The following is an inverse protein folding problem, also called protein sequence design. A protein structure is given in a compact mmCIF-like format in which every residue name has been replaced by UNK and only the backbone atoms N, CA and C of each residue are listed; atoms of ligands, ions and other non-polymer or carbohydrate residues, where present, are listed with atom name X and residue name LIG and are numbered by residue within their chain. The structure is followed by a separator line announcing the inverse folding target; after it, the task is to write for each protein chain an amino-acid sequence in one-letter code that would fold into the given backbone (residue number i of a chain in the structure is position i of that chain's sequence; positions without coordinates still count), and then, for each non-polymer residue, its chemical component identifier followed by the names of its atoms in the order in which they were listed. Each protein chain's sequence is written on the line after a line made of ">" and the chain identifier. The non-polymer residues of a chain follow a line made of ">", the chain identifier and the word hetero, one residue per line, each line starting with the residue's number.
data_IF_658402327377
#
_entry.id   IF_658402327377
#
_cell.length_a   1.000
_cell.length_b   1.000
_cell.length_c   1.000
_cell.angle_alpha   90.00
_cell.angle_beta   90.00
_cell.angle_gamma   90.00
#
_symmetry.space_group_name_H-M   'P 1'
#
loop_
_entity.id
_entity.type
_entity.pdbx_description
1 polymer ?
#
# COMPACT_ATOMS: atom_id res chain seq x y z
N UNK A 1 2.60 -8.68 5.78
CA UNK A 1 3.54 -8.88 6.55
C UNK A 1 3.14 -7.82 7.68
N UNK A 2 2.83 -7.04 8.26
CA UNK A 2 2.38 -6.66 8.83
C UNK A 2 1.06 -7.31 9.64
N UNK A 3 0.24 -8.04 8.58
CA UNK A 3 -0.61 -8.97 8.84
C UNK A 3 -0.42 -10.48 9.38
N UNK A 4 1.16 -10.68 8.88
CA UNK A 4 1.50 -12.11 8.89
C UNK A 4 2.13 -11.96 11.01
N UNK A 5 2.52 -10.53 11.37
CA UNK A 5 3.31 -10.37 12.72
C UNK A 5 2.08 -10.29 13.32
N UNK A 6 0.89 -10.09 13.24
CA UNK A 6 -0.53 -10.04 14.04
C UNK A 6 -0.91 -11.10 14.08
N UNK A 7 -1.33 -11.78 13.25
CA UNK A 7 -1.90 -13.05 13.20
C UNK A 7 -1.12 -14.27 14.14
N UNK A 8 0.59 -14.05 13.54
CA UNK A 8 1.62 -14.64 14.21
C UNK A 8 1.77 -14.58 15.95
N UNK A 9 1.20 -13.50 16.15
CA UNK A 9 0.92 -12.97 17.85
C UNK A 9 -0.58 -13.19 18.70
N UNK A 10 -1.54 -13.60 17.46
CA UNK A 10 -2.72 -13.90 18.22
C UNK A 10 -2.71 -15.03 18.57
N UNK A 11 -3.65 -14.36 20.00
CA UNK A 11 -3.62 -15.59 21.44
C UNK A 11 -4.47 -16.99 20.76
N UNK A 12 -5.57 -16.74 20.18
CA UNK A 12 -5.63 -18.20 19.36
C UNK A 12 -4.72 -18.81 18.24
N UNK A 13 -4.09 -18.08 17.97
CA UNK A 13 -3.05 -19.03 16.71
C UNK A 13 -2.41 -20.25 17.19
N UNK A 14 -3.02 -21.49 17.00
CA UNK A 14 -3.33 -22.59 17.30
C UNK A 14 -1.45 -23.56 16.76
N UNK A 15 -0.81 -24.22 17.21
CA UNK A 15 0.00 -24.24 17.11
C UNK A 15 0.15 -25.45 15.49
N UNK A 16 -0.43 -25.49 15.13
CA UNK A 16 -0.72 -26.20 13.61
C UNK A 16 -0.35 -25.15 12.48
N UNK A 17 -0.59 -23.55 12.28
CA UNK A 17 -0.47 -22.47 11.60
C UNK A 17 0.78 -22.33 11.48
N UNK A 18 1.20 -21.88 13.14
CA UNK A 18 3.18 -22.10 12.93
C UNK A 18 3.63 -23.15 12.23
N UNK A 19 3.29 -24.28 12.48
CA UNK A 19 3.69 -25.51 11.90
C UNK A 19 4.13 -25.67 10.23
N UNK A 20 2.48 -25.22 9.97
CA UNK A 20 2.60 -24.96 8.42
C UNK A 20 3.51 -23.91 7.96
N UNK A 21 3.21 -22.64 8.42
CA UNK A 21 4.47 -21.68 7.96
C UNK A 21 5.54 -21.88 7.98
N UNK A 22 5.99 -22.40 8.99
CA UNK A 22 7.51 -23.14 9.33
C UNK A 22 8.01 -23.93 7.74
N UNK A 23 7.45 -24.39 7.27
CA UNK A 23 7.33 -25.67 6.16
C UNK A 23 8.10 -24.71 5.43
N UNK A 24 7.37 -23.58 4.69
CA UNK A 24 7.40 -22.84 3.54
C UNK A 24 8.30 -21.48 4.12
N UNK A 25 8.38 -20.70 4.90
CA UNK A 25 9.23 -19.78 5.96
C UNK A 25 10.62 -20.51 7.12
N UNK A 26 11.22 -21.49 6.63
CA UNK A 26 11.99 -22.13 7.43
C UNK A 26 12.94 -20.88 8.47
N UNK A 27 13.36 -19.76 7.87
CA UNK A 27 13.07 -18.75 8.42
C UNK A 27 12.81 -18.84 9.78
N UNK A 28 11.59 -18.56 9.78
CA UNK A 28 10.34 -17.84 10.21
C UNK A 28 11.12 -18.23 11.87
N UNK A 29 11.19 -17.02 12.79
CA UNK A 29 11.87 -17.61 14.43
C UNK A 29 10.55 -17.48 15.14
N UNK A 30 10.25 -18.83 15.08
CA UNK A 30 9.09 -19.42 16.49
C UNK A 30 9.31 -20.85 16.69
N UNK A 31 8.56 -21.02 17.86
CA UNK A 31 9.19 -22.49 18.80
C UNK A 31 7.36 -23.03 18.22
N UNK A 32 8.09 -24.11 17.83
CA UNK A 32 7.08 -24.91 17.78
C UNK A 32 7.08 -26.49 18.31
N UNK A 33 5.66 -26.38 19.29
CA UNK A 33 5.31 -27.57 19.73
C UNK A 33 5.19 -28.97 18.55
N UNK A 34 5.89 -29.81 18.61
CA UNK A 34 5.44 -30.94 17.12
C UNK A 34 3.91 -31.35 17.79
N UNK A 35 2.68 -31.09 17.05
CA UNK A 35 1.50 -31.49 16.91
C UNK A 35 1.53 -32.76 17.02
N UNK A 36 0.68 -33.39 17.68
CA UNK A 36 -0.05 -35.19 17.47
C UNK A 36 -0.45 -35.69 16.21
N UNK A 37 -0.31 -36.12 15.59
CA UNK A 37 -1.19 -36.65 14.33
C UNK A 37 -1.93 -36.15 14.11
N UNK A 38 -2.70 -35.87 13.13
CA UNK A 38 -3.84 -34.81 12.58
C UNK A 38 -4.12 -35.24 11.75
N UNK A 39 -5.94 -35.46 10.89
CA UNK A 39 -6.08 -35.75 9.69
C UNK A 39 -7.75 -35.35 9.84
N UNK A 40 -8.21 -34.24 9.63
CA UNK A 40 -9.37 -33.99 9.53
C UNK A 40 -10.33 -33.25 8.93
N UNK A 41 -11.26 -32.83 8.32
CA UNK A 41 -11.69 -32.07 7.44
C UNK A 41 -13.20 -31.56 7.77
N UNK A 42 -13.57 -30.29 7.27
CA UNK A 42 -14.27 -28.78 8.30
C UNK A 42 -15.01 -28.58 6.96
N UNK A 43 -16.75 -28.37 7.04
CA UNK A 43 -17.05 -27.63 6.55
C UNK A 43 -18.28 -26.70 7.77
N UNK A 44 -17.75 -25.59 7.61
CA UNK A 44 -18.20 -24.44 8.61
C UNK A 44 -19.23 -23.33 7.70
N UNK A 45 -20.01 -23.40 8.16
CA UNK A 45 -20.85 -21.71 7.91
C UNK A 45 -21.07 -21.21 8.68
N UNK A 46 -21.01 -19.91 8.99
CA UNK A 46 -20.94 -19.14 9.72
C UNK A 46 -21.89 -18.06 9.49
N UNK A 47 -22.81 -17.67 10.52
CA UNK A 47 -24.26 -17.36 10.34
C UNK A 47 -24.00 -15.77 11.47
N UNK A 48 -23.95 -15.09 11.07
CA UNK A 48 -23.14 -13.39 12.10
C UNK A 48 -22.37 -13.73 13.17
N UNK A 49 -21.67 -14.34 12.76
CA UNK A 49 -20.42 -14.13 13.96
C UNK A 49 -20.01 -13.01 14.89
N UNK A 50 -20.39 -12.20 14.17
CA UNK A 50 -19.86 -10.20 14.64
C UNK A 50 -20.38 -10.33 16.68
N UNK A 51 -20.89 -10.88 17.31
CA UNK A 51 -21.04 -11.11 18.79
C UNK A 51 -19.56 -12.16 19.38
N UNK A 52 -19.44 -13.18 18.74
CA UNK A 52 -17.93 -14.22 18.93
C UNK A 52 -16.91 -13.39 18.71
N UNK A 53 -16.89 -12.61 17.59
CA UNK A 53 -15.76 -11.97 16.93
C UNK A 53 -15.38 -10.36 17.98
N UNK A 54 -16.05 -9.73 18.40
CA UNK A 54 -16.38 -8.59 19.03
C UNK A 54 -15.64 -8.54 20.50
N UNK A 55 -15.67 -10.01 20.75
CA UNK A 55 -14.90 -10.58 22.21
C UNK A 55 -13.15 -10.47 22.18
N UNK A 56 -12.62 -10.72 20.78
CA UNK A 56 -11.29 -10.20 20.24
C UNK A 56 -10.96 -9.70 19.67
N UNK A 57 -11.25 -8.96 18.21
CA UNK A 57 -11.26 -7.80 17.47
C UNK A 57 -12.40 -6.97 17.50
N UNK A 58 -13.00 -5.89 18.16
CA UNK A 58 -13.75 -5.11 17.98
C UNK A 58 -14.63 -4.28 16.76
N UNK A 59 -13.25 -3.77 16.28
CA UNK A 59 -13.40 -3.14 15.04
C UNK A 59 -13.42 -4.28 13.90
N UNK A 60 -13.48 -5.18 14.00
CA UNK A 60 -13.63 -6.52 12.90
C UNK A 60 -15.47 -6.48 12.99
N UNK A 61 -16.01 -6.82 12.08
CA UNK A 61 -17.20 -7.33 11.95
C UNK A 61 -17.28 -8.14 10.63
N UNK A 62 -18.04 -9.38 10.61
CA UNK A 62 -18.92 -9.91 9.59
C UNK A 62 -20.35 -10.21 9.30
N UNK A 63 -20.74 -9.04 9.22
CA UNK A 63 -22.16 -8.26 9.50
C UNK A 63 -23.22 -9.95 8.53
N UNK A 64 -22.36 -10.17 7.57
CA UNK A 64 -23.43 -11.56 6.76
C UNK A 64 -22.71 -12.67 7.15
N UNK A 65 -23.17 -13.66 6.15
CA UNK A 65 -22.86 -15.27 5.98
C UNK A 65 -21.29 -15.36 6.14
N UNK A 66 -20.49 -16.05 6.63
CA UNK A 66 -19.21 -16.75 5.87
C UNK A 66 -19.00 -18.41 5.73
N UNK A 67 -18.68 -18.77 4.56
CA UNK A 67 -18.48 -20.75 4.55
C UNK A 67 -16.80 -20.67 4.42
N UNK A 68 -16.37 -22.04 5.14
CA UNK A 68 -15.19 -22.15 5.12
C UNK A 68 -14.92 -23.82 5.23
N UNK A 69 -14.59 -23.99 3.86
CA UNK A 69 -14.41 -25.48 3.70
C UNK A 69 -13.25 -25.94 3.92
N UNK A 70 -12.56 -26.72 4.53
CA UNK A 70 -11.10 -27.26 4.66
C UNK A 70 -10.51 -28.74 5.20
N UNK A 71 -9.41 -28.82 4.51
CA UNK A 71 -8.83 -30.64 4.91
C UNK A 71 -7.33 -30.04 5.49
N UNK A 72 -7.12 -30.85 6.07
CA UNK A 72 -5.69 -30.75 6.90
C UNK A 72 -5.40 -32.52 7.45
N UNK A 73 -4.28 -32.32 6.91
CA UNK A 73 -3.20 -33.71 7.09
C UNK A 73 -1.55 -33.31 7.76
N UNK A 74 -1.52 -34.24 8.77
CA UNK A 74 -0.55 -33.89 9.04
C UNK A 74 0.65 -34.35 8.77
N UNK A 75 0.42 -35.77 8.18
CA UNK A 75 1.59 -37.13 8.14
C UNK A 75 1.67 -36.89 6.66
N UNK A 76 0.68 -36.40 5.76
CA UNK A 76 1.04 -35.97 4.26
C UNK A 76 1.49 -34.25 4.13
N UNK A 77 1.38 -33.33 5.48
CA UNK A 77 1.32 -32.27 5.16
C UNK A 77 1.16 -31.21 5.01
N UNK A 78 -0.35 -31.91 4.30
CA UNK A 78 -1.00 -31.10 3.12
C UNK A 78 -2.19 -30.22 3.98
N UNK A 79 -2.78 -28.95 3.60
CA UNK A 79 -3.93 -28.25 4.29
C UNK A 79 -4.72 -27.48 2.68
N UNK A 80 -5.46 -27.30 3.00
CA UNK A 80 -6.35 -27.08 1.81
C UNK A 80 -7.55 -25.81 2.75
N UNK A 81 -8.18 -24.91 2.40
CA UNK A 81 -8.63 -24.11 2.58
C UNK A 81 -9.34 -22.93 1.52
N UNK A 82 -10.86 -23.47 1.79
CA UNK A 82 -11.37 -22.37 0.74
C UNK A 82 -12.47 -21.62 1.59
N UNK A 83 -12.21 -20.38 1.25
CA UNK A 83 -13.14 -19.39 2.38
C UNK A 83 -13.96 -18.60 1.59
N UNK A 84 -15.45 -18.51 1.94
CA UNK A 84 -16.35 -16.90 0.81
C UNK A 84 -16.84 -16.40 1.99
N UNK A 85 -16.65 -15.39 2.30
CA UNK A 85 -17.38 -13.89 3.17
C UNK A 85 -17.88 -13.13 2.92
N UNK A 86 -19.03 -12.70 2.75
CA UNK A 86 -19.88 -11.59 1.24
C UNK A 86 -19.36 -10.10 2.08
N UNK A 87 -19.26 -9.95 2.97
CA UNK A 87 -19.19 -8.54 3.64
C UNK A 87 -17.92 -9.11 4.84
N UNK A 88 -16.97 -8.11 4.57
CA UNK A 88 -15.87 -8.18 6.10
C UNK A 88 -15.70 -6.59 6.36
N UNK A 89 -15.78 -6.00 7.61
CA UNK A 89 -15.59 -4.41 7.95
C UNK A 89 -14.31 -4.31 8.60
N UNK A 90 -13.69 -3.45 8.70
CA UNK A 90 -12.84 -3.40 9.23
C UNK A 90 -12.73 -2.03 9.89
N UNK A 91 -13.06 -1.37 10.47
CA UNK A 91 -13.42 0.36 10.59
C UNK A 91 -14.58 0.56 9.58
N UNK A 92 -14.05 1.77 8.89
CA UNK A 92 -14.39 2.05 7.92
C UNK A 92 -14.32 1.60 6.65
N UNK A 93 -13.68 0.58 6.47
CA UNK A 93 -13.18 -0.06 5.26
C UNK A 93 -14.13 -1.11 5.09
N UNK A 94 -14.61 -1.51 3.77
CA UNK A 94 -15.67 -2.55 3.77
C UNK A 94 -14.86 -3.15 2.46
N UNK A 95 -15.09 -4.90 2.76
CA UNK A 95 -14.78 -5.46 1.74
C UNK A 95 -15.88 -6.53 1.14
N UNK A 96 -15.40 -6.57 -0.44
CA UNK A 96 -17.08 -7.51 -0.89
C UNK A 96 -16.44 -8.24 -1.39
N UNK A 97 -17.45 -9.79 -0.96
CA UNK A 97 -17.30 -10.98 -1.41
C UNK A 97 -15.10 -11.34 -1.76
N UNK A 98 -15.54 -11.75 -0.53
CA UNK A 98 -14.02 -12.07 0.23
C UNK A 98 -13.56 -13.41 -0.10
N UNK A 99 -12.81 -14.17 -1.27
CA UNK A 99 -12.91 -15.33 -1.49
C UNK A 99 -11.34 -15.77 -1.21
N UNK A 100 -11.07 -17.10 -0.20
CA UNK A 100 -9.90 -17.46 -0.12
C UNK A 100 -9.96 -18.87 -0.38
N UNK A 101 -8.62 -19.08 -1.42
CA UNK A 101 -8.13 -20.35 -2.00
C UNK A 101 -7.15 -20.53 -1.70
N UNK A 102 -6.74 -21.53 -0.69
CA UNK A 102 -5.36 -21.96 -0.54
C UNK A 102 -5.35 -23.36 -0.33
N UNK A 103 -4.34 -23.69 -0.82
CA UNK A 103 -4.01 -25.23 -1.12
C UNK A 103 -1.95 -25.10 -0.74
N UNK A 104 -1.89 -26.25 -0.30
CA UNK A 104 -0.30 -26.42 -0.22
C UNK A 104 -0.29 -27.93 -0.85
N UNK A 105 1.00 -28.25 -1.09
CA UNK A 105 2.15 -29.09 -1.56
C UNK A 105 2.84 -29.77 -0.74
N UNK A 106 3.77 -30.62 -1.10
CA UNK A 106 5.33 -31.18 -0.57
C UNK A 106 6.14 -29.86 -0.17
N UNK A 107 6.12 -29.10 -1.05
CA UNK A 107 7.15 -28.06 -1.68
C UNK A 107 6.62 -26.55 -1.74
N UNK A 108 5.39 -26.45 -1.43
CA UNK A 108 4.78 -25.10 -1.88
C UNK A 108 3.74 -24.68 -1.37
N UNK A 109 3.38 -23.61 -0.38
CA UNK A 109 1.74 -23.32 -0.06
C UNK A 109 1.54 -21.93 -1.33
N UNK A 110 0.27 -22.59 -1.88
CA UNK A 110 -0.39 -21.82 -2.83
C UNK A 110 -1.70 -21.09 -1.95
N UNK A 111 -1.70 -19.46 -2.35
CA UNK A 111 -2.88 -18.78 -1.35
C UNK A 111 -3.03 -17.48 -2.31
N UNK A 112 -4.66 -17.72 -2.97
CA UNK A 112 -5.17 -16.85 -3.89
C UNK A 112 -6.52 -16.40 -3.40
N UNK A 113 -6.18 -14.57 -3.20
CA UNK A 113 -7.33 -13.93 -2.64
C UNK A 113 -7.93 -13.45 -3.59
N UNK A 114 -9.49 -13.39 -3.64
CA UNK A 114 -9.96 -12.53 -4.53
C UNK A 114 -10.82 -11.48 -3.80
N UNK A 115 -11.40 -10.44 -4.61
CA UNK A 115 -12.90 -9.48 -3.99
C UNK A 115 -13.07 -8.57 -4.95
N UNK A 116 -14.05 -8.66 -4.79
CA UNK A 116 -14.98 -7.97 -5.80
C UNK A 116 -14.55 -6.46 -5.81
N UNK A 117 -14.46 -5.61 -4.22
CA UNK A 117 -14.76 -4.55 -4.33
C UNK A 117 -13.84 -4.07 -2.32
N UNK A 118 -13.22 -3.14 -2.62
CA UNK A 118 -12.66 -2.22 -0.87
C UNK A 118 -13.45 -0.80 -1.41
N UNK A 119 -14.11 -0.48 -0.22
CA UNK A 119 -14.18 0.52 0.13
C UNK A 119 -13.78 1.19 1.08
N UNK A 120 -12.84 2.16 0.78
CA UNK A 120 -12.67 2.72 1.99
C UNK A 120 -12.86 4.38 2.81
N UNK A 121 -13.54 4.82 1.10
CA UNK A 121 -14.66 5.77 1.97
C UNK A 121 -15.85 5.17 0.98
N UNK A 122 -17.40 6.34 1.23
CA UNK A 122 -18.46 6.32 0.28
C UNK A 122 -17.78 6.48 -1.42
N UNK A 123 -16.88 7.31 -1.72
CA UNK A 123 -16.31 7.48 -2.97
C UNK A 123 -15.20 6.78 -3.40
N UNK A 124 -14.32 6.62 -2.24
CA UNK A 124 -13.28 6.04 -2.93
C UNK A 124 -13.39 4.37 -2.52
N UNK A 125 -12.91 3.81 -3.53
CA UNK A 125 -13.13 2.65 -3.85
C UNK A 125 -12.23 1.92 -5.23
N UNK A 126 -11.60 0.59 -4.63
CA UNK A 126 -11.35 -0.33 -5.47
C UNK A 126 -11.93 -1.85 -6.06
N UNK A 127 -12.37 -1.96 -6.92
CA UNK A 127 -12.78 -2.89 -7.88
C UNK A 127 -11.59 -4.20 -8.05
N UNK A 128 -12.12 -5.51 -8.24
CA UNK A 128 -11.80 -6.84 -9.15
C UNK A 128 -10.40 -6.74 -8.41
N UNK A 129 -10.22 -7.35 -7.36
CA UNK A 129 -8.87 -7.29 -6.82
C UNK A 129 -8.65 -8.66 -6.48
N UNK A 130 -7.73 -9.47 -7.15
CA UNK A 130 -6.99 -10.66 -6.89
C UNK A 130 -5.36 -10.35 -6.78
N UNK A 131 -5.07 -11.30 -5.49
CA UNK A 131 -3.61 -11.63 -4.85
C UNK A 131 -3.43 -12.78 -5.49
N UNK A 132 -2.28 -13.46 -5.87
CA UNK A 132 -2.19 -14.79 -6.08
C UNK A 132 -0.82 -15.45 -5.06
N UNK A 133 -0.11 -16.02 -4.46
CA UNK A 133 0.91 -16.38 -3.73
C UNK A 133 1.51 -17.60 -4.08
N UNK A 134 2.62 -18.24 -4.12
CA UNK A 134 3.04 -19.08 -4.12
C UNK A 134 4.23 -18.87 -3.08
N UNK A 135 4.37 -19.11 -1.85
CA UNK A 135 5.24 -19.50 -0.98
C UNK A 135 6.22 -20.59 -0.98
N UNK A 136 7.25 -20.64 -0.92
CA UNK A 136 8.53 -21.84 -1.07
C UNK A 136 9.59 -21.61 -0.61
N UNK A 137 10.16 -22.00 0.31
CA UNK A 137 11.63 -22.59 0.81
C UNK A 137 12.20 -20.67 1.07
N UNK A 138 11.27 -19.63 1.89
CA UNK A 138 12.08 -18.64 2.64
C UNK A 138 11.19 -17.78 1.01
N UNK A 139 10.86 -17.90 0.37
CA UNK A 139 10.66 -16.96 -0.79
C UNK A 139 8.84 -16.86 -0.96
N UNK A 140 8.14 -15.88 -1.34
CA UNK A 140 7.33 -15.76 -1.77
C UNK A 140 6.79 -14.57 -3.39
N UNK A 141 6.58 -15.51 -4.17
CA UNK A 141 6.13 -14.62 -4.73
C UNK A 141 4.79 -14.19 -4.98
N UNK A 142 4.50 -13.44 -5.68
CA UNK A 142 3.01 -13.07 -5.32
C UNK A 142 2.99 -11.17 -6.57
N UNK A 143 1.49 -11.81 -7.39
CA UNK A 143 0.78 -10.95 -8.38
C UNK A 143 -0.54 -10.12 -7.68
N UNK A 144 -0.52 -8.71 -7.69
CA UNK A 144 -1.44 -8.11 -7.45
C UNK A 144 -2.24 -7.56 -8.49
N UNK A 145 -3.46 -8.07 -9.02
CA UNK A 145 -4.54 -7.35 -9.99
C UNK A 145 -5.29 -6.22 -9.37
N UNK A 146 -5.40 -5.50 -9.79
CA UNK A 146 -6.77 -4.47 -9.38
C UNK A 146 -6.89 -4.16 -10.46
N UNK A 147 -8.43 -3.82 -10.23
CA UNK A 147 -9.84 -3.37 -11.38
C UNK A 147 -9.88 -4.18 -12.52
N UNK A 148 -11.27 -3.60 -13.31
CA UNK A 148 -11.30 -4.35 -14.50
C UNK A 148 -10.76 -3.33 -15.10
N UNK A 149 -10.34 -4.57 -16.87
CA UNK A 149 -9.73 -4.06 -18.00
C UNK A 149 -10.67 -2.40 -18.42
N UNK A 150 -11.07 -2.08 -18.45
CA UNK A 150 -12.16 -1.21 -18.92
C UNK A 150 -11.69 -0.07 -17.80
N UNK A 151 -11.29 -0.32 -16.71
CA UNK A 151 -11.20 1.08 -15.94
C UNK A 151 -9.95 1.47 -16.12
N UNK A 152 -10.21 3.25 -15.55
CA UNK A 152 -9.51 3.94 -16.30
C UNK A 152 -7.63 3.93 -15.08
N UNK A 153 -7.65 3.02 -14.13
CA UNK A 153 -6.73 3.09 -13.41
C UNK A 153 -6.80 1.29 -13.49
N UNK A 154 -5.94 0.87 -13.53
CA UNK A 154 -5.33 -0.71 -13.49
C UNK A 154 -4.06 -1.20 -12.86
N UNK A 155 -3.79 -1.81 -12.33
CA UNK A 155 -2.30 -2.43 -11.89
C UNK A 155 -2.08 -3.95 -11.69
N UNK A 156 -1.18 -4.41 -12.31
CA UNK A 156 -0.72 -5.94 -12.65
C UNK A 156 0.76 -5.56 -12.11
N UNK A 157 0.96 -6.20 -10.69
CA UNK A 157 2.28 -5.65 -10.42
C UNK A 157 2.16 -6.97 -9.32
N UNK A 158 3.92 -7.68 -10.19
CA UNK A 158 4.57 -8.69 -9.73
C UNK A 158 5.57 -8.47 -8.76
N UNK A 159 5.76 -9.52 -7.68
CA UNK A 159 7.08 -9.15 -7.00
C UNK A 159 7.17 -10.47 -6.47
N UNK A 160 8.61 -10.29 -5.63
CA UNK A 160 9.45 -11.53 -4.51
C UNK A 160 9.54 -10.89 -3.64
N UNK A 161 9.28 -11.35 -2.28
CA UNK A 161 9.62 -11.38 -0.99
C UNK A 161 10.48 -12.51 -0.37
N UNK A 162 11.57 -11.90 -0.08
CA UNK A 162 12.86 -13.31 0.43
C UNK A 162 12.71 -12.49 2.02
N UNK A 163 12.29 -13.75 2.79
CA UNK A 163 12.44 -13.82 4.15
C UNK A 163 13.82 -14.26 4.44
N UNK A 164 14.39 -12.93 5.14
CA UNK A 164 16.07 -13.13 5.66
C UNK A 164 15.90 -13.76 6.88
N UNK A 165 17.57 -13.35 7.18
CA UNK A 165 18.01 -14.06 8.74
C UNK A 165 18.56 -12.79 9.48
N UNK A 166 18.20 -12.56 10.63
CA UNK A 166 19.27 -11.90 11.56
C UNK A 166 18.49 -10.29 11.16
N UNK A 167 18.98 -9.33 10.45
CA UNK A 167 19.14 -7.88 10.40
C UNK A 167 17.72 -7.28 9.15
N UNK A 168 17.11 -8.32 8.56
CA UNK A 168 16.21 -7.65 7.76
C UNK A 168 15.15 -8.82 7.92
N UNK A 169 13.73 -8.68 7.93
CA UNK A 169 12.48 -8.99 8.47
C UNK A 169 12.32 -10.23 6.83
N UNK A 170 12.18 -8.92 6.18
CA UNK A 170 12.11 -9.31 4.71
C UNK A 170 12.74 -8.49 3.57
N UNK A 171 13.01 -8.85 2.64
CA UNK A 171 13.38 -7.77 1.21
C UNK A 171 12.38 -8.61 0.27
N UNK A 172 11.53 -7.22 -0.03
CA UNK A 172 10.68 -7.43 -1.65
C UNK A 172 11.31 -6.82 -2.12
N UNK A 173 11.43 -7.25 -4.07
CA UNK A 173 11.74 -6.77 -4.75
C UNK A 173 10.20 -6.68 -5.84
N UNK A 174 10.07 -5.65 -6.52
CA UNK A 174 9.26 -5.61 -7.68
C UNK A 174 9.67 -6.00 -8.78
N UNK A 175 9.20 -6.92 -9.49
CA UNK A 175 9.85 -7.15 -11.12
C UNK A 175 9.38 -6.44 -12.26
N UNK A 176 9.29 -6.50 -12.83
CA UNK A 176 8.62 -5.84 -14.17
C UNK A 176 7.18 -6.02 -14.25
N UNK A 177 6.41 -4.42 -14.15
CA UNK A 177 4.94 -4.70 -14.25
C UNK A 177 4.48 -3.44 -14.56
N UNK A 178 2.99 -3.29 -14.85
CA UNK A 178 2.09 -2.55 -15.24
C UNK A 178 1.27 -1.67 -14.52
N UNK A 179 1.54 -0.57 -14.64
CA UNK A 179 0.07 0.71 -14.24
C UNK A 179 -0.71 1.28 -15.15
N UNK A 180 -1.52 0.80 -14.78
CA UNK A 180 -2.70 2.65 -16.08
C UNK A 180 -3.30 3.48 -15.05
N UNK A 181 -3.06 4.88 -14.82
CA UNK A 181 -3.33 6.03 -14.58
C UNK A 181 -4.00 6.72 -15.14
N UNK A 182 -4.90 7.36 -15.19
CA UNK A 182 -5.69 8.25 -16.15
C UNK A 182 -5.71 7.56 -17.80
N UNK A 183 -5.65 7.05 -17.81
CA UNK A 183 -5.50 6.33 -19.25
C UNK A 183 -4.09 6.30 -19.75
N UNK A 184 -3.05 6.45 -19.21
CA UNK A 184 -1.50 6.42 -19.44
C UNK A 184 -0.61 5.30 -18.72
N UNK A 185 -0.36 4.50 -19.50
CA UNK A 185 0.55 3.08 -19.69
C UNK A 185 2.06 3.64 -18.42
N UNK A 186 2.26 3.06 -17.37
CA UNK A 186 2.96 3.46 -16.67
C UNK A 186 3.72 2.40 -16.03
N UNK A 187 4.87 2.20 -16.03
CA UNK A 187 5.82 0.94 -16.08
C UNK A 187 6.95 1.06 -14.76
N UNK A 188 7.14 -0.11 -13.68
CA UNK A 188 7.71 -0.48 -12.90
C UNK A 188 8.96 -1.35 -13.29
N UNK A 189 9.99 -0.72 -13.28
CA UNK A 189 11.28 -1.34 -13.67
C UNK A 189 11.59 -2.39 -12.64
N UNK A 190 13.00 -3.40 -13.27
CA UNK A 190 13.11 -4.34 -11.92
C UNK A 190 14.71 -3.70 -10.94
N UNK A 191 14.49 -2.87 -10.66
CA UNK A 191 15.62 -1.98 -9.61
C UNK A 191 14.99 -2.04 -8.53
N UNK A 192 13.75 -1.68 -7.86
CA UNK A 192 13.09 -1.50 -6.90
C UNK A 192 13.47 -2.67 -6.24
N UNK A 193 13.90 -1.92 -5.05
CA UNK A 193 14.21 -3.05 -3.93
C UNK A 193 13.84 -1.88 -2.14
N UNK A 194 12.98 -3.05 -1.71
CA UNK A 194 12.25 -2.74 -0.09
C UNK A 194 12.58 -3.65 0.84
N UNK A 195 13.56 -2.70 1.86
CA UNK A 195 13.59 -3.88 2.88
C UNK A 195 12.98 -3.29 4.19
N UNK A 196 12.81 -4.65 4.82
CA UNK A 196 11.75 -4.43 6.22
C UNK A 196 12.85 -4.49 7.21
N UNK A 197 13.33 -3.33 7.96
CA UNK A 197 14.16 -3.80 9.17
C UNK A 197 13.63 -3.45 10.14
N UNK A 198 13.85 -3.53 11.24
CA UNK A 198 13.40 -3.36 12.70
C UNK A 198 13.09 -1.60 13.06
N UNK A 199 11.58 -1.65 13.31
CA UNK A 199 11.12 -0.12 13.12
C UNK A 199 11.19 0.80 12.18
N UNK A 200 11.58 0.26 10.93
CA UNK A 200 12.21 1.18 9.63
C UNK A 200 11.79 0.43 8.39
N UNK A 201 11.30 0.81 7.18
CA UNK A 201 11.53 0.11 6.14
C UNK A 201 12.25 1.12 5.11
N UNK A 202 13.23 0.47 4.40
CA UNK A 202 14.21 1.48 3.31
C UNK A 202 13.27 0.96 1.98
N UNK A 203 13.46 2.07 1.18
CA UNK A 203 12.52 1.66 -0.43
C UNK A 203 13.91 2.59 -1.01
N UNK A 204 14.49 1.75 -1.91
CA UNK A 204 14.96 1.85 -2.93
C UNK A 204 15.40 1.39 -4.25
N UNK A 205 15.36 2.53 -5.11
CA UNK A 205 14.80 2.28 -6.56
C UNK A 205 14.12 1.84 -7.48
N UNK A 206 12.63 2.35 -6.31
CA UNK A 206 11.68 2.86 -7.32
C UNK A 206 11.25 3.65 -7.96
N UNK A 207 10.80 3.20 -9.41
CA UNK A 207 10.63 4.29 -10.78
C UNK A 207 9.45 3.54 -11.02
N UNK A 208 8.20 4.66 -11.20
CA UNK A 208 7.09 4.41 -12.08
C UNK A 208 7.86 5.39 -13.69
N UNK A 209 7.40 4.89 -14.48
CA UNK A 209 7.54 5.96 -15.72
C UNK A 209 6.62 5.79 -16.87
N UNK A 210 6.69 6.48 -16.98
CA UNK A 210 5.34 6.27 -18.48
C UNK A 210 6.60 7.74 -19.45
N UNK A 211 7.25 6.84 -20.45
CA UNK A 211 8.23 7.47 -21.38
C UNK A 211 8.93 8.20 -20.97
N UNK A 212 8.86 9.53 -21.14
CA UNK A 212 9.72 10.73 -20.53
C UNK A 212 9.42 11.15 -19.31
N UNK A 213 8.26 10.87 -18.64
CA UNK A 213 7.62 11.01 -17.31
C UNK A 213 8.15 9.83 -15.86
N UNK A 214 8.57 10.21 -15.06
CA UNK A 214 8.63 9.51 -14.17
C UNK A 214 8.59 10.07 -12.65
N UNK A 215 8.06 9.09 -11.47
CA UNK A 215 8.20 9.74 -10.44
C UNK A 215 9.29 8.33 -9.65
N UNK A 216 10.09 9.04 -9.27
CA UNK A 216 10.99 8.08 -7.77
C UNK A 216 10.59 8.04 -6.85
N UNK A 217 11.07 6.90 -5.80
CA UNK A 217 10.62 7.38 -4.86
C UNK A 217 11.92 6.19 -4.25
N UNK A 218 12.89 6.91 -2.87
CA UNK A 218 14.24 6.56 -2.69
C UNK A 218 13.93 6.60 -0.68
N UNK A 219 14.40 6.17 -0.06
CA UNK A 219 15.25 6.95 1.81
C UNK A 219 14.66 5.91 2.20
N UNK A 220 13.88 6.10 3.39
CA UNK A 220 13.63 5.80 4.33
C UNK A 220 11.93 6.19 5.53
N UNK A 221 11.31 5.22 5.29
CA UNK A 221 9.82 5.31 5.95
C UNK A 221 10.10 4.35 7.53
N UNK A 222 10.02 5.84 8.61
CA UNK A 222 9.95 5.34 9.76
C UNK A 222 9.36 6.45 10.73
N UNK A 223 9.33 6.53 12.20
CA UNK A 223 9.14 7.80 12.76
C UNK A 223 10.23 8.78 13.12
N UNK A 224 11.49 8.10 13.29
CA UNK A 224 12.62 9.21 12.97
C UNK A 224 12.24 10.62 12.20
N UNK A 225 12.85 11.50 13.36
CA UNK A 225 13.14 12.82 12.11
C UNK A 225 14.28 13.13 11.27
N UNK A 226 15.73 12.09 11.51
CA UNK A 226 16.50 11.87 10.19
C UNK A 226 16.40 10.87 9.21
N UNK A 227 15.22 10.10 9.24
CA UNK A 227 14.80 9.32 8.31
C UNK A 227 14.11 10.02 7.29
N UNK A 228 14.50 10.43 6.00
CA UNK A 228 13.49 10.63 5.03
C UNK A 228 13.21 9.92 3.56
N UNK A 229 12.06 10.21 3.60
CA UNK A 229 11.55 9.52 2.25
C UNK A 229 11.44 10.71 1.03
N UNK A 230 12.51 10.59 -0.21
CA UNK A 230 12.32 10.88 -1.25
C UNK A 230 11.65 10.89 -2.32
N UNK A 231 10.81 11.38 -2.79
CA UNK A 231 10.08 11.57 -3.82
C UNK A 231 10.56 12.54 -4.87
N UNK A 232 10.94 11.66 -6.17
CA UNK A 232 11.44 13.39 -7.17
C UNK A 232 10.57 12.97 -8.31
N UNK A 233 9.87 13.93 -8.79
CA UNK A 233 9.57 14.01 -9.86
C UNK A 233 10.31 14.43 -11.42
N UNK A 234 10.24 14.11 -12.48
CA UNK A 234 10.53 14.34 -14.04
C UNK A 234 10.21 14.08 -15.18
N UNK A 235 9.30 15.43 -15.28
CA UNK A 235 8.66 15.72 -16.42
C UNK A 235 6.99 15.32 -16.08
N UNK A 236 6.94 14.51 -15.13
CA UNK A 236 5.69 14.51 -14.53
C UNK A 236 4.20 15.62 -15.03
N UNK A 237 3.41 14.78 -16.25
CA UNK A 237 2.42 15.51 -16.60
C UNK A 237 1.32 15.49 -14.51
N UNK A 238 0.85 16.80 -14.55
CA UNK A 238 -0.14 17.24 -13.38
C UNK A 238 -1.47 16.59 -13.94
N UNK A 239 -1.70 15.73 -14.99
CA UNK A 239 -3.26 15.56 -15.38
C UNK A 239 -3.46 14.54 -14.78
N UNK A 240 -2.42 13.52 -14.08
CA UNK A 240 -2.08 12.13 -13.47
C UNK A 240 -2.69 12.15 -12.14
N UNK A 241 -2.55 13.79 -11.44
CA UNK A 241 -3.11 13.81 -10.11
C UNK A 241 -4.61 14.22 -10.48
N UNK A 242 -5.54 14.08 -11.61
CA UNK A 242 -6.78 15.08 -11.27
C UNK A 242 -7.72 14.05 -10.64
N UNK A 243 -7.34 12.48 -10.56
CA UNK A 243 -8.44 11.68 -9.92
C UNK A 243 -8.33 11.84 -8.64
N UNK A 244 -7.35 12.39 -7.77
CA UNK A 244 -7.54 12.89 -6.61
C UNK A 244 -7.80 14.18 -6.04
N UNK A 245 -7.62 14.85 -7.10
CA UNK A 245 -8.00 16.09 -7.21
C UNK A 245 -10.12 16.24 -7.35
N UNK A 246 -10.36 15.37 -7.81
CA UNK A 246 -11.92 15.66 -8.65
C UNK A 246 -12.69 15.54 -7.33
N UNK A 247 -12.61 15.41 -6.19
CA UNK A 247 -13.46 15.83 -5.03
C UNK A 247 -13.68 17.07 -4.74
N UNK A 248 -12.19 18.26 -5.24
CA UNK A 248 -12.43 19.49 -4.71
C UNK A 248 -12.64 20.04 -5.97
N UNK A 249 -12.85 19.83 -7.08
CA UNK A 249 -13.18 20.48 -8.10
C UNK A 249 -12.51 20.82 -8.70
N UNK A 250 -10.61 20.58 -8.67
CA UNK A 250 -9.89 21.06 -9.54
C UNK A 250 -9.30 20.14 -9.93
N UNK A 251 -9.29 20.33 -11.44
CA UNK A 251 -7.91 19.87 -13.04
C UNK A 251 -6.94 20.82 -12.67
N UNK A 252 -5.88 20.05 -13.22
CA UNK A 252 -4.57 20.43 -13.32
C UNK A 252 -3.83 20.02 -14.85
N UNK A 253 -2.99 20.76 -15.47
CA UNK A 253 -2.21 20.30 -16.38
C UNK A 253 -1.30 21.36 -16.16
N UNK A 254 0.35 20.92 -16.77
CA UNK A 254 1.42 21.37 -16.62
C UNK A 254 2.26 20.09 -16.58
N UNK A 255 3.26 20.48 -16.87
CA UNK A 255 4.75 19.57 -16.27
C UNK A 255 5.60 19.50 -15.22
N UNK A 256 5.20 18.95 -14.10
CA UNK A 256 5.92 19.13 -12.76
C UNK A 256 7.39 18.58 -12.61
N UNK A 257 8.14 19.51 -12.56
CA UNK A 257 9.52 18.54 -12.19
C UNK A 257 10.21 19.25 -10.24
N UNK A 258 10.80 18.26 -10.31
CA UNK A 258 11.44 18.31 -8.52
C UNK A 258 11.12 17.64 -7.69
N UNK A 259 11.54 17.82 -6.44
CA UNK A 259 11.83 16.93 -5.40
C UNK A 259 10.93 17.16 -4.25
N UNK A 260 9.86 16.11 -3.75
CA UNK A 260 9.82 15.93 -2.01
C UNK A 260 10.10 15.04 -1.08
N UNK A 261 10.69 15.74 -0.31
CA UNK A 261 11.13 15.41 1.16
C UNK A 261 10.39 14.75 2.23
N UNK A 262 9.99 13.92 2.76
CA UNK A 262 8.81 13.14 3.75
C UNK A 262 9.48 13.02 4.89
N UNK A 263 9.73 13.22 5.84
CA UNK A 263 10.38 12.73 7.25
C UNK A 263 9.56 12.53 8.25
N UNK A 264 9.76 11.71 8.97
CA UNK A 264 8.82 10.71 10.36
C UNK A 264 7.45 10.22 9.80
N UNK A 265 7.44 9.75 8.70
CA UNK A 265 5.80 9.29 8.25
C UNK A 265 4.39 8.85 8.78
N UNK A 266 5.51 8.21 9.66
CA UNK A 266 4.13 7.57 10.71
C UNK A 266 3.67 8.09 11.91
N UNK A 267 4.16 8.88 12.26
CA UNK A 267 3.89 9.84 13.63
C UNK A 267 3.80 11.29 13.51
N UNK A 268 4.62 12.27 12.59
CA UNK A 268 4.48 13.25 12.90
C UNK A 268 5.37 13.47 11.32
N UNK A 269 5.10 13.65 10.58
CA UNK A 269 5.15 13.63 9.36
C UNK A 269 5.70 15.09 8.62
N UNK A 270 6.91 15.42 8.47
CA UNK A 270 7.28 16.35 7.82
C UNK A 270 7.51 16.49 6.34
N UNK A 271 7.15 17.40 5.89
CA UNK A 271 6.99 17.63 4.42
C UNK A 271 7.69 18.83 3.81
N UNK A 272 9.33 18.51 2.86
CA UNK A 272 9.98 20.26 2.66
C UNK A 272 9.68 19.58 1.10
N UNK A 273 9.40 20.57 0.01
CA UNK A 273 9.42 20.40 -1.21
C UNK A 273 9.97 21.52 -2.00
N UNK A 274 10.36 21.05 -3.36
CA UNK A 274 10.98 21.93 -4.31
C UNK A 274 10.48 21.58 -5.82
N UNK A 275 9.74 22.82 -5.79
CA UNK A 275 8.66 21.97 -6.83
C UNK A 275 9.02 23.14 -8.36
N UNK A 276 8.86 22.64 -9.50
CA UNK A 276 8.25 23.57 -10.87
C UNK A 276 7.44 23.09 -11.47
N UNK A 277 6.73 23.87 -12.09
CA UNK A 277 5.09 23.18 -12.76
C UNK A 277 5.68 24.33 -13.62
N UNK A 278 5.52 24.09 -15.30
CA UNK A 278 5.91 24.18 -16.10
C UNK A 278 4.21 24.64 -17.31
N UNK A 279 3.92 25.69 -17.40
CA UNK A 279 2.44 25.72 -18.04
C UNK A 279 1.53 25.19 -17.29
N UNK A 280 1.03 25.53 -15.81
CA UNK A 280 0.30 25.03 -15.36
C UNK A 280 -1.57 26.01 -15.40
N UNK A 281 -1.75 24.83 -16.06
CA UNK A 281 -3.77 25.32 -16.54
C UNK A 281 -4.38 24.51 -14.92
N UNK A 282 -5.37 25.88 -14.21
CA UNK A 282 -6.24 25.42 -13.50
C UNK A 282 -7.26 25.13 -14.00
N UNK A 283 -8.52 24.37 -13.78
CA UNK A 283 -9.48 24.49 -14.53
C UNK A 283 -10.11 25.28 -15.47
N UNK A 284 -9.21 25.12 -16.70
CA UNK A 284 -9.13 25.82 -17.79
C UNK A 284 -8.15 27.20 -18.00
N UNK A 285 -8.35 27.77 -17.16
CA UNK A 285 -7.70 29.02 -16.63
C UNK A 285 -6.10 28.67 -17.02
N UNK A 286 -4.99 29.58 -17.60
CA UNK A 286 -3.52 29.38 -17.68
C UNK A 286 -2.75 30.52 -16.62
N UNK A 287 -2.61 29.72 -15.43
CA UNK A 287 -1.72 30.04 -14.47
C UNK A 287 -0.42 30.90 -14.63
N UNK A 288 0.13 30.06 -15.20
CA UNK A 288 1.34 30.33 -15.67
C UNK A 288 2.59 29.35 -15.12
N UNK A 289 4.11 29.58 -15.15
CA UNK A 289 4.94 28.76 -14.80
C UNK A 289 4.54 28.82 -13.10
N UNK A 290 5.15 28.30 -12.12
CA UNK A 290 5.17 27.88 -11.21
C UNK A 290 6.10 27.27 -10.59
N UNK A 291 6.54 27.88 -9.08
CA UNK A 291 7.85 27.58 -8.50
C UNK A 291 7.23 27.46 -6.46
N UNK A 292 7.50 26.02 -6.24
CA UNK A 292 6.76 26.11 -5.03
C UNK A 292 7.86 25.44 -4.12
N UNK A 293 8.01 26.28 -3.28
CA UNK A 293 9.03 25.97 -2.55
C UNK A 293 8.53 25.67 -1.03
N UNK A 294 8.67 24.77 0.24
CA UNK A 294 7.94 24.67 1.23
C UNK A 294 9.04 23.63 2.09
N UNK A 295 9.09 24.55 3.37
CA UNK A 295 10.23 24.01 4.36
C UNK A 295 9.40 23.84 5.38
N UNK A 296 9.45 22.97 6.84
CA UNK A 296 8.97 22.80 7.68
C UNK A 296 9.27 23.73 8.79
N UNK A 297 8.47 24.92 9.54
CA UNK A 297 9.18 25.18 10.91
C UNK A 297 9.77 24.20 11.89
N UNK A 298 10.66 24.99 12.53
CA UNK A 298 11.37 24.56 13.80
C UNK A 298 10.66 23.75 14.58
N UNK A 299 9.52 24.06 14.89
CA UNK A 299 8.28 23.20 15.99
C UNK A 299 7.58 21.82 15.25
N UNK A 300 7.89 21.41 13.92
CA UNK A 300 7.29 20.66 12.87
C UNK A 300 5.63 20.82 13.13
N UNK A 301 5.29 22.05 13.59
CA UNK A 301 3.69 22.19 13.62
C UNK A 301 3.52 22.53 12.32
N UNK A 302 4.63 23.67 11.51
CA UNK A 302 4.08 24.82 10.80
C UNK A 302 4.82 24.55 9.35
N UNK A 303 4.40 24.77 8.63
CA UNK A 303 5.18 24.68 6.90
C UNK A 303 4.80 25.98 6.63
N UNK A 304 5.89 26.65 5.97
CA UNK A 304 6.00 27.93 5.26
C UNK A 304 6.15 27.40 4.13
N UNK A 305 5.49 27.81 3.22
CA UNK A 305 4.96 27.85 2.07
C UNK A 305 5.23 29.05 1.01
N UNK A 306 6.01 29.03 0.04
CA UNK A 306 6.30 30.30 -0.85
C UNK A 306 6.17 29.33 -2.11
N UNK A 307 5.36 30.43 -3.12
CA UNK A 307 4.61 30.38 -4.49
C UNK A 307 4.89 31.24 -4.93
N UNK A 308 5.61 31.02 -6.25
CA UNK A 308 6.37 32.49 -7.34
C UNK A 308 5.64 31.68 -8.35
N UNK A 309 4.20 32.39 -8.90
CA UNK A 309 4.12 32.44 -10.00
C UNK A 309 4.22 33.28 -11.23
N UNK A 310 4.92 33.14 -12.43
CA UNK A 310 5.29 34.00 -13.26
C UNK A 310 4.09 33.44 -14.27
N UNK A 311 3.63 34.58 -14.99
CA UNK A 311 2.52 34.82 -16.31
C UNK A 311 2.88 35.77 -17.44
N UNK A 312 3.60 35.21 -18.36
CA UNK A 312 3.74 36.70 -19.14
C UNK A 312 4.97 37.85 -18.92
N UNK A 313 5.85 37.11 -17.72
CA UNK A 313 6.77 38.14 -17.42
C UNK A 313 6.30 38.43 -16.22
N UNK A 314 4.86 38.90 -15.67
CA UNK A 314 4.95 39.13 -14.72
C UNK A 314 4.84 37.94 -13.56
N UNK A 315 5.74 38.55 -12.06
CA UNK A 315 5.85 37.87 -10.91
C UNK A 315 4.86 38.27 -9.78
N UNK A 316 4.21 37.86 -9.45
CA UNK A 316 3.31 37.18 -8.58
C UNK A 316 3.57 36.41 -7.46
N UNK A 317 4.39 37.34 -6.88
CA UNK A 317 4.63 35.87 -5.42
C UNK A 317 3.58 35.87 -4.09
N UNK A 318 3.39 35.20 -3.70
CA UNK A 318 2.48 34.57 -2.50
C UNK A 318 3.25 33.90 -1.35
N UNK A 319 3.19 34.36 -0.47
CA UNK A 319 3.82 33.53 0.84
C UNK A 319 2.81 33.03 1.73
N UNK A 320 2.46 31.74 1.74
CA UNK A 320 1.35 31.08 2.79
C UNK A 320 2.08 30.58 3.84
N UNK A 321 1.82 30.94 5.07
CA UNK A 321 2.11 30.40 6.41
C UNK A 321 0.94 28.96 6.46
N UNK A 322 1.11 27.98 6.84
CA UNK A 322 0.10 26.60 7.14
C UNK A 322 0.23 26.28 8.22
N UNK A 323 -1.13 26.79 8.86
CA UNK A 323 -0.89 25.77 10.58
C UNK A 323 -1.75 24.72 10.17
N UNK A 324 -1.69 23.54 10.93
CA UNK A 324 -2.08 22.43 10.93
C UNK A 324 -3.75 22.16 12.09
N UNK A 325 -4.67 23.17 11.06
CA UNK A 325 -5.79 22.92 11.85
C UNK A 325 -6.85 23.44 10.45
N UNK A 326 -6.03 23.84 9.40
CA UNK A 326 -7.06 24.07 7.60
C UNK A 326 -6.97 25.86 7.88
N UNK A 327 -6.35 26.62 8.43
CA UNK A 327 -6.23 27.92 8.48
C UNK A 327 -5.35 28.32 7.46
N UNK A 328 -5.02 28.88 6.64
CA UNK A 328 -4.68 29.79 6.04
C UNK A 328 -4.32 31.35 6.40
N UNK A 329 -2.88 31.60 6.71
CA UNK A 329 -2.52 32.96 6.84
C UNK A 329 -1.37 33.60 5.81
N UNK A 330 -2.70 34.22 4.61
CA UNK A 330 -1.69 34.90 3.41
C UNK A 330 -0.76 35.96 4.12
N UNK A 331 0.65 35.88 4.16
CA UNK A 331 1.71 37.04 4.34
C UNK A 331 1.66 38.22 3.17
N UNK A 332 1.06 39.20 3.75
CA UNK A 332 1.71 40.36 2.79
C UNK A 332 3.67 40.53 2.38
N UNK A 333 3.76 40.86 1.47
CA UNK A 333 5.09 40.71 1.48
C UNK A 333 5.95 41.38 1.93
#
# INVERSE_FOLDING_TARGET
>A
MLILREVLTWPPCHPIFKTILKKYIPSLKTTIEPPKPQDFAFNLTLKKPDPLIAFFKPDLKIPDQGTFTGKFNSADKTAELNAYIQTIKLGKIVFHDFIIDESTTDSELDLNISLSKINFTDSLFIKDITLTNVLRNDSLNFNIKLADKNAVNQLDLYGLVNFGRENTTAQVQFLPSDVMLEHQDWRILEKTRIKLLDGKTEVAGLELSNGQQKVRINGFISDNPADNLKLTFEKFSMATLNQLTRTAGVKLKGTLNGDVNITSLIKSPGIAASLGIDSLIMNKTLVGDAKIQSDLGADRKQANVKINITNHGLENCEYCRFIPDWAWQAGQP
#
